data_IF_332975711436
#
_entry.id   IF_332975711436
#
_cell.length_a   1.000
_cell.length_b   1.000
_cell.length_c   1.000
_cell.angle_alpha   90.00
_cell.angle_beta   90.00
_cell.angle_gamma   90.00
#
_symmetry.space_group_name_H-M   'P 1'
#
loop_
_entity.id
_entity.type
_entity.pdbx_description
1 polymer ?
#
# COMPACT_ATOMS: atom_id res chain seq x y z
N UNK A 1 3.00 -8.99 23.75
CA UNK A 1 1.77 -8.57 24.76
C UNK A 1 0.96 -7.82 24.21
N UNK A 2 1.06 -7.15 23.06
CA UNK A 2 -0.33 -6.41 22.00
C UNK A 2 -1.56 -7.13 21.89
N UNK A 3 -1.02 -8.63 21.56
CA UNK A 3 -2.17 -9.06 21.05
C UNK A 3 -2.70 -9.47 22.44
N UNK A 4 -2.79 -9.55 23.25
CA UNK A 4 -3.93 -9.55 24.58
C UNK A 4 -4.83 -8.16 24.35
N UNK A 5 -4.43 -7.28 24.20
CA UNK A 5 -5.85 -6.44 23.75
C UNK A 5 -6.46 -6.51 23.17
N UNK A 6 -6.31 -7.34 22.04
CA UNK A 6 -7.42 -7.62 20.87
C UNK A 6 -9.18 -8.27 21.46
N UNK A 7 -9.21 -8.24 22.53
CA UNK A 7 -10.48 -8.76 23.70
C UNK A 7 -11.63 -7.48 24.16
N UNK A 8 -11.09 -6.48 24.81
CA UNK A 8 -11.47 -5.91 25.29
C UNK A 8 -11.46 -4.28 24.95
N UNK A 9 -12.22 -3.74 23.70
CA UNK A 9 -12.71 -2.38 23.45
C UNK A 9 -11.69 -1.14 24.05
N UNK A 10 -10.76 -1.54 24.37
CA UNK A 10 -9.64 -0.31 24.50
C UNK A 10 -8.87 0.25 23.56
N UNK A 11 -9.05 -0.77 22.18
CA UNK A 11 -8.31 0.03 21.24
C UNK A 11 -7.43 1.89 21.30
N UNK A 12 -8.13 2.24 21.58
CA UNK A 12 -7.14 3.80 21.83
C UNK A 12 -5.77 3.69 23.13
N UNK A 13 -6.27 2.96 23.76
CA UNK A 13 -4.88 2.84 24.44
C UNK A 13 -3.62 1.46 23.87
N UNK A 14 -4.61 0.41 23.17
CA UNK A 14 -3.19 0.05 22.20
C UNK A 14 -2.79 0.66 21.50
N UNK A 15 -3.47 1.90 20.85
CA UNK A 15 -2.85 2.89 19.46
C UNK A 15 -1.91 4.00 20.50
N UNK A 16 -2.47 4.19 21.23
CA UNK A 16 -1.89 5.46 22.43
C UNK A 16 -0.24 4.62 22.41
N UNK A 17 -0.22 3.19 23.26
CA UNK A 17 1.16 2.46 23.74
C UNK A 17 1.83 2.17 21.77
N UNK A 18 1.13 2.17 20.98
CA UNK A 18 2.18 1.32 19.64
C UNK A 18 2.67 2.57 19.49
N UNK A 19 2.21 4.08 19.25
CA UNK A 19 2.28 5.09 19.04
C UNK A 19 4.12 5.79 19.85
N UNK A 20 4.08 5.26 20.90
CA UNK A 20 5.46 5.20 21.73
C UNK A 20 6.07 4.43 21.43
N UNK A 21 5.81 3.19 20.84
CA UNK A 21 6.49 2.23 20.26
C UNK A 21 7.20 1.88 18.67
N UNK A 22 6.42 2.83 17.94
CA UNK A 22 6.87 3.12 16.61
C UNK A 22 8.27 4.13 16.51
N UNK A 23 8.64 4.33 17.35
CA UNK A 23 10.31 5.55 17.72
C UNK A 23 11.22 4.33 17.62
N UNK A 24 10.91 3.25 17.65
CA UNK A 24 12.44 2.47 18.08
C UNK A 24 12.20 1.32 16.79
N UNK A 25 11.34 0.92 16.24
CA UNK A 25 11.49 -0.11 15.22
C UNK A 25 10.44 0.02 14.35
N UNK A 26 10.41 -0.16 12.71
CA UNK A 26 9.75 -0.21 11.46
C UNK A 26 8.58 -1.29 11.72
N UNK A 27 9.09 -2.03 12.08
CA UNK A 27 7.73 -3.46 12.71
C UNK A 27 6.52 -3.08 12.90
N UNK A 28 6.40 -1.82 14.18
CA UNK A 28 5.98 -1.54 14.93
C UNK A 28 5.18 -0.27 14.44
N UNK A 29 5.97 0.14 13.35
CA UNK A 29 4.45 1.13 12.23
C UNK A 29 4.16 0.11 11.54
N UNK A 30 4.28 -1.14 11.31
CA UNK A 30 3.41 -2.19 10.10
C UNK A 30 2.19 -2.52 11.10
N UNK A 31 2.17 -2.69 12.25
CA UNK A 31 1.37 -3.18 13.29
C UNK A 31 0.55 -1.84 13.55
N UNK A 32 1.13 -0.70 13.80
CA UNK A 32 0.23 0.63 14.20
C UNK A 32 -0.81 0.57 12.81
N UNK A 33 -0.24 0.53 11.43
CA UNK A 33 -1.25 0.63 10.46
C UNK A 33 -2.03 -0.69 10.35
N UNK A 34 -1.88 -1.98 10.45
CA UNK A 34 -2.64 -2.79 10.45
C UNK A 34 -4.08 -2.56 12.18
N UNK A 35 -3.35 -2.05 13.34
CA UNK A 35 -4.19 -1.96 14.01
C UNK A 35 -5.25 -0.62 14.05
N UNK A 36 -4.73 0.45 13.17
CA UNK A 36 -5.76 1.54 12.07
C UNK A 36 -6.60 1.00 11.70
N UNK A 37 -6.31 0.19 10.47
CA UNK A 37 -7.35 -0.45 9.55
C UNK A 37 -8.44 -1.41 10.54
N UNK A 38 -8.08 -2.43 11.60
CA UNK A 38 -8.93 -2.89 12.43
C UNK A 38 -9.58 -2.01 13.65
N UNK A 39 -9.63 -0.82 13.44
CA UNK A 39 -10.19 0.28 14.00
C UNK A 39 -11.06 1.21 13.06
N UNK A 40 -11.20 0.92 11.80
CA UNK A 40 -11.41 2.04 10.76
C UNK A 40 -10.88 2.91 10.75
N UNK A 41 -9.99 3.41 11.04
CA UNK A 41 -8.92 4.75 11.24
C UNK A 41 -8.50 4.61 9.50
N UNK A 42 -8.72 4.16 8.49
CA UNK A 42 -8.39 4.62 7.38
C UNK A 42 -7.52 4.97 6.88
N UNK A 43 -7.76 6.72 7.13
CA UNK A 43 -6.58 7.99 6.37
C UNK A 43 -5.53 7.37 7.31
N UNK A 44 -5.33 7.66 8.76
CA UNK A 44 -4.34 6.94 9.81
C UNK A 44 -3.85 6.42 8.96
N UNK A 45 -4.57 4.76 8.67
CA UNK A 45 -3.61 3.48 8.26
C UNK A 45 -3.17 4.05 6.76
N UNK A 46 -3.19 4.58 5.91
CA UNK A 46 -2.77 4.95 4.40
C UNK A 46 -2.06 5.48 4.90
N UNK A 47 -1.56 6.84 5.91
CA UNK A 47 -0.29 8.34 6.25
C UNK A 47 0.48 6.86 6.81
N UNK A 48 0.48 6.01 7.42
CA UNK A 48 1.73 5.26 8.06
C UNK A 48 1.79 4.40 7.10
N UNK A 49 1.09 3.59 6.16
CA UNK A 49 1.55 3.12 5.25
C UNK A 49 2.79 3.64 4.16
N UNK A 50 1.97 4.83 3.94
CA UNK A 50 2.88 5.58 3.09
C UNK A 50 4.49 6.22 3.36
N UNK A 51 4.45 6.88 4.82
CA UNK A 51 5.89 7.09 5.47
C UNK A 51 6.20 5.38 5.70
N UNK A 52 5.79 4.48 5.94
CA UNK A 52 6.71 2.83 5.41
C UNK A 52 7.08 2.54 4.14
N UNK A 53 6.51 3.19 3.12
CA UNK A 53 6.93 2.96 1.90
C UNK A 53 7.94 3.78 1.23
N UNK A 54 8.01 5.03 1.48
CA UNK A 54 8.90 6.46 1.43
C UNK A 54 10.20 5.74 2.49
N UNK A 55 10.31 5.16 3.45
CA UNK A 55 11.74 4.66 4.11
C UNK A 55 11.97 3.64 3.80
N UNK A 56 11.04 2.59 3.91
CA UNK A 56 11.48 0.88 3.78
C UNK A 56 11.45 0.72 2.17
N UNK A 57 10.83 1.90 1.58
CA UNK A 57 10.13 0.99 -0.60
C UNK A 57 8.96 0.17 -0.16
N UNK A 58 8.70 -0.19 -1.61
CA UNK A 58 7.27 -0.58 -1.27
C UNK A 58 7.43 -2.18 -1.20
N UNK A 59 6.21 -3.01 -0.01
CA UNK A 59 6.46 -3.88 0.69
C UNK A 59 4.45 -4.73 0.06
N UNK A 60 4.49 -6.07 0.02
CA UNK A 60 3.88 -6.71 -0.90
C UNK A 60 2.26 -6.76 0.65
N UNK A 61 2.61 -7.05 1.74
CA UNK A 61 2.07 -6.92 2.87
C UNK A 61 1.26 -5.77 2.74
N UNK A 62 2.50 -4.56 2.93
CA UNK A 62 1.65 -3.39 3.19
C UNK A 62 0.66 -3.30 2.08
N UNK A 63 1.09 -3.12 0.79
CA UNK A 63 -0.02 -3.42 -0.71
C UNK A 63 -1.08 -4.21 -0.25
N UNK A 64 -1.60 -5.30 -0.08
CA UNK A 64 -2.44 -5.81 0.98
C UNK A 64 -2.80 -4.87 1.68
N UNK A 65 -2.57 -4.40 2.72
CA UNK A 65 -3.09 -4.05 3.53
C UNK A 65 -4.13 -2.48 2.77
N UNK A 66 -3.22 -1.93 1.78
CA UNK A 66 -3.67 -1.12 1.66
C UNK A 66 -4.73 -0.86 0.72
N UNK A 67 -4.70 -2.30 0.11
CA UNK A 67 -6.01 -2.92 -1.30
C UNK A 67 -7.16 -3.22 0.28
N UNK A 68 -6.80 -3.22 1.12
CA UNK A 68 -8.22 -3.54 1.84
C UNK A 68 -8.38 -2.12 2.38
N UNK A 69 -8.10 -1.09 1.95
CA UNK A 69 -8.41 0.15 2.69
C UNK A 69 -9.68 0.79 1.86
N UNK A 70 -8.82 0.68 0.46
CA UNK A 70 -9.28 1.35 -0.77
C UNK A 70 -10.23 0.39 -1.15
N UNK A 71 -10.60 -0.89 -1.02
CA UNK A 71 -11.81 -1.57 -1.42
C UNK A 71 -12.98 -1.77 -0.31
N UNK A 72 -12.61 -1.28 0.96
CA UNK A 72 -13.93 -1.01 2.07
C UNK A 72 -14.09 0.26 2.13
N UNK A 73 -13.44 1.63 1.57
CA UNK A 73 -14.04 3.03 1.71
C UNK A 73 -14.38 2.67 0.20
N UNK A 74 -14.10 2.17 -1.14
CA UNK A 74 -14.40 3.02 -2.35
C UNK A 74 -13.28 3.88 -3.28
N UNK A 75 -12.61 4.18 -2.55
CA UNK A 75 -11.76 5.53 -2.80
C UNK A 75 -10.78 4.63 -3.88
N UNK A 76 -11.30 4.05 -4.99
CA UNK A 76 -10.69 3.30 -6.22
C UNK A 76 -9.92 4.69 -6.88
N UNK A 77 -10.41 5.22 -6.77
CA UNK A 77 -9.73 6.85 -7.90
C UNK A 77 -8.64 7.00 -7.57
N UNK A 78 -8.37 7.12 -6.12
CA UNK A 78 -7.24 7.47 -5.23
C UNK A 78 -6.14 6.17 -5.01
N UNK A 79 -6.73 4.90 -4.99
CA UNK A 79 -5.66 4.12 -5.22
C UNK A 79 -5.07 4.12 -6.13
N UNK A 80 -5.76 4.29 -7.70
CA UNK A 80 -5.21 4.41 -9.16
C UNK A 80 -4.36 5.69 -8.69
N UNK A 81 -4.57 6.22 -8.42
CA UNK A 81 -3.27 7.66 -8.19
C UNK A 81 -2.54 7.45 -7.96
N UNK A 82 -2.38 6.78 -6.69
CA UNK A 82 -1.36 6.47 -5.73
C UNK A 82 -0.53 5.66 -5.97
N UNK A 83 -0.88 4.96 -7.44
CA UNK A 83 0.04 3.82 -8.18
C UNK A 83 0.86 4.71 -8.97
N UNK A 84 -0.22 5.50 -9.55
CA UNK A 84 0.33 6.39 -10.73
C UNK A 84 1.67 7.14 -10.34
N UNK A 85 1.23 7.76 -9.11
CA UNK A 85 1.98 8.51 -8.54
C UNK A 85 4.02 8.03 -8.03
N UNK A 86 3.48 6.48 -7.46
CA UNK A 86 5.08 5.88 -7.07
C UNK A 86 5.12 5.62 -8.34
N UNK A 87 4.70 4.92 -9.71
CA UNK A 87 5.40 4.78 -10.95
C UNK A 87 6.42 6.02 -11.48
N UNK A 88 5.84 6.84 -11.36
CA UNK A 88 6.54 8.48 -11.48
C UNK A 88 7.80 8.63 -10.69
N UNK A 89 7.60 8.68 -9.61
CA UNK A 89 8.57 8.78 -8.41
C UNK A 89 9.89 7.34 -8.26
N UNK A 90 8.98 6.25 -8.81
CA UNK A 90 9.98 5.13 -9.44
C UNK A 90 10.12 4.53 -9.81
N UNK A 91 10.42 4.91 -11.42
CA UNK A 91 10.28 3.95 -12.71
C UNK A 91 10.79 2.48 -12.94
N UNK A 92 12.08 2.67 -11.88
CA UNK A 92 12.51 1.33 -12.10
C UNK A 92 11.92 0.33 -11.24
N UNK A 93 11.40 0.67 -10.30
CA UNK A 93 10.02 -0.44 -9.88
C UNK A 93 9.39 -0.63 -10.29
N UNK A 94 9.61 -2.15 -11.02
CA UNK A 94 8.80 -3.24 -11.81
C UNK A 94 7.70 -3.28 -11.14
N UNK A 95 7.31 -3.65 -9.94
CA UNK A 95 6.65 -3.56 -8.99
C UNK A 95 4.76 -2.97 -8.83
N UNK A 96 5.60 -1.47 -9.14
CA UNK A 96 4.52 -0.34 -8.81
C UNK A 96 3.78 -0.53 -10.39
N UNK A 97 4.51 -1.25 -11.35
CA UNK A 97 4.03 -0.80 -12.96
C UNK A 97 2.99 -2.60 -12.93
N UNK A 98 3.29 -3.38 -12.45
CA UNK A 98 2.73 -4.65 -12.39
C UNK A 98 1.62 -4.59 -11.50
N UNK A 99 1.27 -3.46 -9.93
CA UNK A 99 0.19 -3.28 -9.49
C UNK A 99 -0.76 -2.37 -10.03
N UNK A 100 -0.16 -1.14 -10.72
CA UNK A 100 -0.69 -0.27 -11.82
C UNK A 100 -1.62 -1.27 -12.51
N UNK A 101 -1.15 -1.98 -13.52
CA UNK A 101 -1.74 -2.90 -14.65
C UNK A 101 -2.79 -3.36 -14.34
N UNK A 102 -2.40 -4.05 -12.72
CA UNK A 102 -3.86 -5.13 -12.06
C UNK A 102 -4.62 -3.92 -11.61
N UNK A 103 -4.57 -2.87 -11.34
CA UNK A 103 -5.55 -1.96 -10.78
C UNK A 103 -6.05 -1.09 -11.83
N UNK A 104 -5.68 -1.22 -13.09
CA UNK A 104 -6.39 -0.25 -14.81
C UNK A 104 -7.41 -1.38 -14.55
N UNK A 105 -6.92 -2.44 -14.82
CA UNK A 105 -7.63 -4.19 -15.26
C UNK A 105 -8.39 -4.22 -14.53
N UNK A 106 -8.60 -4.26 -13.02
CA UNK A 106 -9.68 -4.66 -11.99
C UNK A 106 -10.58 -3.61 -12.44
N UNK A 107 -10.51 -2.17 -12.55
CA UNK A 107 -11.17 -0.97 -12.84
C UNK A 107 -11.92 -1.36 -14.17
N UNK A 108 -11.74 -2.56 -15.57
CA UNK A 108 -11.82 -2.35 -16.85
C UNK A 108 -11.44 -0.48 -17.37
N UNK A 109 -9.95 -0.37 -17.20
CA UNK A 109 -9.34 0.74 -17.73
C UNK A 109 -8.32 -0.50 -18.72
N UNK A 110 -8.68 -0.92 -19.41
CA UNK A 110 -7.91 -1.64 -20.23
C UNK A 110 -6.88 -1.25 -20.95
N UNK A 111 -6.88 0.16 -21.74
CA UNK A 111 -6.42 1.15 -22.60
C UNK A 111 -5.14 1.29 -21.60
N UNK A 112 -5.47 1.87 -20.54
CA UNK A 112 -4.06 2.62 -19.22
C UNK A 112 -3.11 1.42 -19.21
N UNK A 113 -4.60 -0.07 -18.75
CA UNK A 113 -3.69 -1.00 -18.72
C UNK A 113 -2.46 -1.33 -19.83
N UNK A 114 -2.58 -1.83 -20.87
CA UNK A 114 -1.63 -1.73 -21.68
C UNK A 114 -1.03 -0.84 -21.95
N UNK A 115 -1.37 0.46 -22.34
CA UNK A 115 -0.40 1.39 -22.03
C UNK A 115 0.54 1.44 -20.91
N UNK A 116 0.21 0.73 -19.78
CA UNK A 116 1.50 0.96 -18.60
C UNK A 116 2.49 0.18 -18.65
N UNK A 117 1.92 -1.16 -19.23
CA UNK A 117 2.14 -2.96 -19.75
C UNK A 117 3.11 -2.07 -20.84
N UNK A 118 3.17 -1.49 -21.64
CA UNK A 118 4.62 -0.90 -22.64
C UNK A 118 5.26 -0.17 -21.92
N UNK A 119 5.11 1.07 -21.07
CA UNK A 119 5.95 1.28 -20.34
C UNK A 119 6.54 0.57 -19.27
N UNK A 120 6.48 -0.56 -19.37
CA UNK A 120 6.99 -1.51 -18.12
C UNK A 120 8.13 -1.93 -18.70
N UNK A 121 8.05 -2.45 -20.40
CA UNK A 121 8.81 -3.09 -21.12
C UNK A 121 10.00 -1.85 -21.95
N UNK A 122 9.21 -0.72 -22.20
CA UNK A 122 10.29 0.19 -22.69
C UNK A 122 11.44 0.37 -21.80
N UNK A 123 10.78 0.49 -20.45
CA UNK A 123 12.21 0.53 -19.47
C UNK A 123 12.98 -0.74 -18.57
N UNK A 124 12.82 -1.82 -19.22
CA UNK A 124 13.21 -3.23 -19.32
C UNK A 124 12.92 -4.23 -20.56
N UNK A 125 14.21 -3.60 -21.29
CA UNK A 125 13.51 -4.57 -22.66
C UNK A 125 14.15 -5.73 -22.47
N UNK A 126 14.80 -6.37 -21.55
CA UNK A 126 14.89 -8.22 -21.18
C UNK A 126 13.32 -8.48 -20.80
N UNK A 127 11.96 -7.89 -20.66
CA UNK A 127 11.30 -8.37 -20.23
C UNK A 127 9.85 -8.82 -21.53
N UNK A 128 10.91 -8.40 -22.39
CA UNK A 128 10.36 -8.19 -23.53
C UNK A 128 9.98 -9.61 -24.39
N UNK A 129 11.13 -10.69 -23.85
CA UNK A 129 10.43 -12.10 -24.33
C UNK A 129 9.84 -12.64 -23.44
N UNK A 130 8.98 -12.43 -22.32
CA UNK A 130 8.26 -12.95 -21.31
C UNK A 130 6.53 -12.82 -21.88
N UNK A 131 6.18 -11.37 -22.83
CA UNK A 131 4.96 -11.34 -22.76
C UNK A 131 4.57 -11.13 -24.59
#
# INVERSE_FOLDING_TARGET
MYETYSQQKDFDKAIKTIKQLVKYHPDYKEDLASLYVRTKRYKDALKVLDDLDEELGVSDIRDRLRNQIYNVTGQKKKQIKNLEDRVDENPDAEKNYLALIFRYSENGDKKKAFETARKLIEMNPSLSWYI
#
